data_IF_653826382265
#
_entry.id   IF_653826382265
#
_cell.length_a   1.000
_cell.length_b   1.000
_cell.length_c   1.000
_cell.angle_alpha   90.00
_cell.angle_beta   90.00
_cell.angle_gamma   90.00
#
_symmetry.space_group_name_H-M   'P 1'
#
loop_
_entity.id
_entity.type
_entity.pdbx_description
1 polymer ?
#
# COMPACT_ATOMS: atom_id res chain seq x y z
N UNK A 1 -18.28 -7.71 2.06
CA UNK A 1 -16.93 -6.06 1.95
C UNK A 1 -16.30 -6.97 2.98
N UNK A 2 -15.05 -5.90 3.35
CA UNK A 2 -14.12 -6.30 4.21
C UNK A 2 -14.90 -6.14 5.92
N UNK A 3 -15.68 -5.35 5.89
CA UNK A 3 -16.95 -5.15 7.05
C UNK A 3 -17.56 -6.63 7.17
N UNK A 4 -18.01 -6.94 6.15
CA UNK A 4 -19.05 -8.67 6.35
C UNK A 4 -18.12 -9.38 6.76
N UNK A 5 -16.99 -9.41 5.99
CA UNK A 5 -16.55 -10.52 6.29
C UNK A 5 -15.58 -10.68 7.15
N UNK A 6 -15.15 -9.13 8.19
CA UNK A 6 -15.04 -9.43 10.02
C UNK A 6 -15.61 -9.44 10.33
N UNK A 7 -16.76 -9.16 10.37
CA UNK A 7 -18.02 -10.20 10.92
C UNK A 7 -18.57 -11.35 10.96
N UNK A 8 -18.50 -11.65 9.59
CA UNK A 8 -18.57 -13.45 9.64
C UNK A 8 -17.38 -14.32 10.09
N UNK A 9 -16.07 -13.84 10.06
CA UNK A 9 -15.17 -14.14 10.77
C UNK A 9 -15.74 -14.63 12.18
N UNK A 10 -15.58 -13.55 12.57
CA UNK A 10 -15.57 -12.90 14.49
C UNK A 10 -17.20 -14.21 15.03
N UNK A 11 -17.94 -14.51 13.74
CA UNK A 11 -19.47 -15.01 14.16
C UNK A 11 -18.74 -16.70 13.81
N UNK A 12 -17.69 -16.97 13.54
CA UNK A 12 -17.08 -18.44 13.46
C UNK A 12 -15.80 -18.26 15.06
N UNK A 13 -16.03 -17.97 15.43
CA UNK A 13 -14.65 -17.96 16.76
C UNK A 13 -13.41 -16.97 16.60
N UNK A 14 -12.71 -16.25 15.50
CA UNK A 14 -11.86 -16.24 14.33
C UNK A 14 -11.90 -14.36 14.69
N UNK A 15 -10.94 -14.23 14.47
CA UNK A 15 -10.57 -12.33 14.03
C UNK A 15 -9.70 -12.81 12.63
N UNK A 16 -10.26 -11.68 11.69
CA UNK A 16 -9.76 -10.77 10.25
C UNK A 16 -8.74 -9.87 10.79
N UNK A 17 -7.08 -10.15 9.90
CA UNK A 17 -6.22 -9.47 9.97
C UNK A 17 -6.38 -9.14 9.03
N UNK A 18 -6.07 -7.76 8.23
CA UNK A 18 -5.77 -7.28 6.96
C UNK A 18 -4.53 -6.94 6.75
N UNK A 19 -3.63 -7.13 6.03
CA UNK A 19 -2.12 -6.73 6.08
C UNK A 19 -1.93 -6.53 4.48
N UNK A 20 -1.73 -5.06 4.61
CA UNK A 20 -1.08 -3.90 3.08
C UNK A 20 0.18 -4.24 2.84
N UNK A 21 0.32 -5.15 1.67
CA UNK A 21 1.54 -5.42 0.54
C UNK A 21 1.88 -3.94 0.12
N UNK A 22 2.47 -3.06 0.13
CA UNK A 22 3.46 -2.20 -0.23
C UNK A 22 3.97 -2.82 -1.54
N UNK A 23 3.31 -2.02 -3.06
CA UNK A 23 4.11 -2.31 -4.23
C UNK A 23 5.40 -2.07 -4.19
N UNK A 24 6.35 -3.08 -5.32
CA UNK A 24 8.13 -1.91 -4.94
C UNK A 24 8.16 -0.93 -5.51
N UNK A 25 6.99 -0.07 -6.12
CA UNK A 25 7.24 1.25 -7.00
C UNK A 25 6.66 2.06 -5.52
N UNK A 26 6.41 1.62 -4.72
CA UNK A 26 5.78 2.68 -3.81
C UNK A 26 6.92 2.22 -2.48
N UNK A 27 7.58 1.54 -2.18
CA UNK A 27 8.71 1.30 -1.78
C UNK A 27 10.08 2.07 -2.21
N UNK A 28 9.92 1.81 -3.42
CA UNK A 28 11.60 2.49 -4.38
C UNK A 28 11.45 3.76 -4.66
N UNK A 29 9.76 4.78 -4.56
CA UNK A 29 9.75 5.80 -5.22
C UNK A 29 11.05 6.73 -4.71
N UNK A 30 11.03 7.06 -3.50
CA UNK A 30 12.15 8.12 -3.13
C UNK A 30 13.43 7.84 -3.67
N UNK A 31 13.91 6.70 -4.32
CA UNK A 31 15.02 6.00 -4.59
C UNK A 31 15.53 5.86 -5.37
N UNK A 32 14.85 5.83 -6.50
CA UNK A 32 14.80 5.11 -7.93
C UNK A 32 14.70 6.25 -9.05
N UNK A 33 14.36 7.27 -8.56
CA UNK A 33 13.83 8.31 -9.76
C UNK A 33 14.24 9.95 -10.22
N UNK A 34 14.99 9.91 -10.57
CA UNK A 34 15.47 11.77 -10.96
C UNK A 34 13.84 12.36 -11.20
N UNK A 35 13.73 13.10 -10.60
CA UNK A 35 12.36 13.94 -10.94
C UNK A 35 11.99 14.73 -12.31
N UNK A 36 13.18 14.78 -12.78
CA UNK A 36 13.37 14.63 -14.24
C UNK A 36 12.75 13.70 -15.41
N UNK A 37 13.10 12.38 -14.87
CA UNK A 37 12.51 11.58 -15.51
C UNK A 37 11.12 10.68 -14.96
N UNK A 38 11.04 11.42 -13.88
CA UNK A 38 9.81 10.53 -13.28
C UNK A 38 8.54 11.94 -13.96
N UNK A 39 8.93 13.06 -14.37
CA UNK A 39 7.98 13.76 -14.90
C UNK A 39 7.82 13.35 -16.08
N UNK A 40 8.99 13.26 -17.07
CA UNK A 40 8.51 12.69 -18.40
C UNK A 40 7.78 11.71 -18.58
N UNK A 41 7.38 10.92 -17.66
CA UNK A 41 6.39 9.71 -17.59
C UNK A 41 5.11 10.12 -17.29
N UNK A 42 4.77 10.65 -16.00
CA UNK A 42 3.62 11.31 -15.63
C UNK A 42 3.20 12.06 -16.35
N UNK A 43 3.55 13.10 -17.18
CA UNK A 43 3.58 14.03 -18.36
C UNK A 43 2.92 13.32 -19.20
N UNK A 44 2.96 12.31 -19.28
CA UNK A 44 2.26 11.19 -20.32
C UNK A 44 1.22 10.12 -20.40
N UNK A 45 1.11 10.55 -19.01
CA UNK A 45 0.25 9.57 -17.98
C UNK A 45 -1.26 10.00 -18.02
N UNK A 46 -2.41 9.45 -18.25
CA UNK A 46 -3.58 10.14 -18.32
C UNK A 46 -4.41 9.80 -17.05
N UNK A 47 -4.90 10.64 -16.64
CA UNK A 47 -5.65 10.49 -15.58
C UNK A 47 -7.32 10.05 -15.53
N UNK A 48 -8.13 9.71 -15.53
CA UNK A 48 -9.42 8.90 -15.01
C UNK A 48 -10.05 9.43 -13.97
N UNK A 49 -10.92 9.93 -14.48
CA UNK A 49 -11.76 10.28 -13.31
C UNK A 49 -13.24 10.12 -13.78
N UNK A 50 -14.30 10.16 -12.29
CA UNK A 50 -15.63 9.40 -12.96
C UNK A 50 -16.29 10.96 -12.58
N UNK A 51 -17.45 10.62 -14.38
CA UNK A 51 -18.40 11.79 -14.07
C UNK A 51 -18.51 12.72 -13.13
N UNK A 52 -19.13 12.02 -12.02
CA UNK A 52 -19.50 12.89 -10.92
C UNK A 52 -19.15 12.08 -9.55
N UNK A 53 -18.04 12.14 -9.36
CA UNK A 53 -17.19 11.88 -7.61
C UNK A 53 -16.96 10.35 -7.58
N UNK A 54 -17.73 9.94 -6.90
CA UNK A 54 -17.51 8.37 -6.96
C UNK A 54 -18.51 7.56 -7.76
N UNK A 55 -19.33 8.09 -9.15
CA UNK A 55 -20.27 7.40 -9.56
C UNK A 55 -19.84 8.23 -10.98
N UNK A 56 -20.42 7.12 -12.30
CA UNK A 56 -20.66 7.79 -13.22
C UNK A 56 -19.83 7.27 -14.46
N UNK A 57 -19.55 8.13 -15.73
CA UNK A 57 -18.91 7.11 -16.33
C UNK A 57 -17.16 7.46 -16.63
N UNK A 58 -16.41 6.85 -16.90
CA UNK A 58 -14.87 6.75 -17.06
C UNK A 58 -14.88 8.41 -18.25
N UNK A 59 -14.54 9.44 -17.53
CA UNK A 59 -13.84 10.63 -18.15
C UNK A 59 -12.48 10.65 -17.68
N UNK A 60 -11.63 11.00 -19.27
CA UNK A 60 -10.28 11.10 -19.72
C UNK A 60 -10.32 12.41 -19.51
N UNK A 61 -8.98 13.04 -18.51
CA UNK A 61 -8.79 14.19 -18.05
C UNK A 61 -7.52 14.25 -18.68
N UNK A 62 -7.19 15.00 -19.61
CA UNK A 62 -5.38 14.90 -19.83
C UNK A 62 -4.91 15.85 -18.57
N UNK A 63 -4.99 15.83 -17.27
CA UNK A 63 -4.50 16.22 -16.10
C UNK A 63 -3.45 15.57 -15.84
N UNK A 64 -2.58 15.83 -16.50
CA UNK A 64 -0.95 14.85 -16.34
C UNK A 64 -0.50 14.95 -14.50
N UNK A 65 -0.11 13.63 -13.95
CA UNK A 65 0.38 13.76 -12.59
C UNK A 65 1.84 14.64 -12.53
N UNK A 66 1.94 15.73 -11.83
CA UNK A 66 3.44 16.31 -11.78
C UNK A 66 4.06 14.99 -10.78
N UNK A 67 5.47 15.36 -10.74
CA UNK A 67 6.31 14.59 -9.55
C UNK A 67 5.47 15.10 -7.86
N UNK A 68 5.43 16.45 -7.75
CA UNK A 68 4.83 17.21 -6.75
C UNK A 68 3.52 16.33 -6.09
N UNK A 69 2.46 16.52 -7.19
CA UNK A 69 1.45 16.13 -6.50
C UNK A 69 1.40 14.31 -6.27
N UNK A 70 1.57 13.76 -7.23
CA UNK A 70 2.24 11.92 -6.64
C UNK A 70 2.36 12.14 -5.73
N UNK A 71 4.25 12.33 -5.13
CA UNK A 71 4.60 13.13 -3.84
C UNK A 71 3.92 13.10 -2.45
N UNK A 72 2.70 14.35 -3.22
CA UNK A 72 1.71 14.09 -2.18
C UNK A 72 1.00 13.47 -1.24
N UNK A 73 0.94 11.76 -2.60
CA UNK A 73 -0.27 11.34 -2.68
C UNK A 73 0.47 10.00 -2.67
N UNK A 74 1.31 9.83 -2.49
CA UNK A 74 1.80 8.30 -2.54
C UNK A 74 1.53 7.38 -1.39
N UNK A 75 0.82 8.05 -0.75
CA UNK A 75 0.35 7.31 0.90
C UNK A 75 -1.04 7.35 1.04
N UNK A 76 -1.52 8.20 -0.35
CA UNK A 76 -3.24 8.21 0.12
C UNK A 76 -3.82 6.89 0.45
N UNK A 77 -3.73 5.79 -0.50
CA UNK A 77 -3.97 4.49 -0.45
C UNK A 77 -3.73 3.71 1.17
N UNK A 78 -2.57 3.21 1.41
CA UNK A 78 -2.41 3.11 2.72
C UNK A 78 -2.83 3.97 3.68
N UNK A 79 -3.26 5.72 3.90
CA UNK A 79 -3.76 5.95 4.70
C UNK A 79 -5.22 5.33 4.94
N UNK A 80 -5.63 5.52 3.30
CA UNK A 80 -7.45 5.05 3.43
C UNK A 80 -7.51 4.05 3.90
N UNK A 81 -6.96 2.76 3.81
CA UNK A 81 -7.13 1.57 4.59
C UNK A 81 -6.59 2.06 5.84
N UNK A 82 -6.19 2.33 6.42
CA UNK A 82 -5.95 2.96 7.82
C UNK A 82 -7.07 3.27 8.54
N UNK A 83 -7.63 4.22 7.89
CA UNK A 83 -8.48 5.09 8.54
C UNK A 83 -9.96 3.87 8.37
N UNK A 84 -9.94 3.68 6.97
CA UNK A 84 -11.23 2.64 7.01
C UNK A 84 -11.18 1.34 8.12
N UNK A 85 -9.94 0.70 8.17
CA UNK A 85 -10.04 -0.67 8.96
C UNK A 85 -10.18 -0.42 10.60
N UNK A 86 -9.61 0.33 10.90
CA UNK A 86 -9.78 1.33 12.25
C UNK A 86 -11.24 2.22 12.71
N UNK A 87 -11.66 2.46 11.82
CA UNK A 87 -13.45 2.65 11.97
C UNK A 87 -13.93 1.32 11.95
N UNK A 88 -13.75 0.23 11.29
CA UNK A 88 -14.09 -0.80 10.84
C UNK A 88 -14.12 -1.67 11.88
N UNK A 89 -13.45 -1.82 12.94
CA UNK A 89 -12.67 -2.13 14.04
C UNK A 89 -12.18 -3.61 13.41
N UNK A 90 -11.36 -3.72 12.58
CA UNK A 90 -10.60 -4.29 11.61
C UNK A 90 -8.99 -4.11 11.78
N UNK A 91 -8.80 -5.45 12.76
CA UNK A 91 -6.97 -5.34 12.66
C UNK A 91 -6.54 -5.30 11.49
N UNK A 92 -5.60 -4.26 11.54
CA UNK A 92 -4.83 -3.49 9.88
C UNK A 92 -3.32 -3.47 10.59
N UNK A 93 -2.18 -4.17 9.38
CA UNK A 93 -0.96 -4.07 9.18
C UNK A 93 -0.69 -3.56 8.14
N UNK A 94 0.10 -2.30 8.04
CA UNK A 94 0.76 -1.50 7.22
C UNK A 94 2.10 -2.06 6.69
N UNK A 95 2.22 -2.99 6.20
CA UNK A 95 4.20 -3.39 5.62
C UNK A 95 4.65 -2.05 4.85
N UNK A 96 4.35 -0.69 4.73
CA UNK A 96 4.97 0.29 3.94
C UNK A 96 6.29 0.48 4.81
N UNK A 97 6.16 1.05 5.87
CA UNK A 97 6.87 1.58 6.59
C UNK A 97 8.24 0.52 6.96
N UNK A 98 7.81 -0.42 7.40
CA UNK A 98 9.05 -1.45 7.21
C UNK A 98 9.51 -1.87 6.23
N UNK A 99 9.31 -2.34 5.33
CA UNK A 99 9.45 -2.46 4.44
C UNK A 99 10.86 -1.43 3.77
N UNK A 100 10.22 -0.31 3.63
CA UNK A 100 10.96 1.43 3.80
C UNK A 100 12.10 1.07 4.35
N UNK A 101 11.93 1.10 5.68
CA UNK A 101 13.14 1.10 6.74
C UNK A 101 14.15 -0.61 6.17
N UNK A 102 13.48 -1.58 6.10
CA UNK A 102 14.09 -3.04 5.86
C UNK A 102 15.30 -2.69 4.72
N UNK A 103 14.75 -1.79 3.62
CA UNK A 103 15.01 -1.80 2.08
C UNK A 103 16.54 -0.28 2.74
N UNK A 104 16.50 0.06 3.73
CA UNK A 104 17.55 1.16 4.08
C UNK A 104 18.28 -0.14 4.62
N UNK A 105 17.74 -0.16 5.42
CA UNK A 105 19.07 -1.44 6.49
C UNK A 105 19.52 -2.54 5.82
N UNK A 106 19.04 -3.66 4.63
CA UNK A 106 19.51 -3.97 4.59
C UNK A 106 19.61 -4.62 3.02
N UNK A 107 19.20 -3.77 2.18
CA UNK A 107 19.47 -3.76 0.92
C UNK A 107 18.59 -4.06 0.15
N UNK A 108 18.32 -4.63 -0.91
CA UNK A 108 16.93 -4.37 -1.79
C UNK A 108 15.97 -5.80 -1.43
N UNK A 109 15.03 -5.33 -0.80
CA UNK A 109 13.81 -5.98 -0.22
C UNK A 109 12.64 -6.71 -1.66
N UNK A 110 13.19 -6.47 -3.08
CA UNK A 110 12.16 -6.98 -3.91
C UNK A 110 13.56 -7.42 -5.04
N UNK A 111 12.47 -8.59 -5.94
CA UNK A 111 13.51 -9.03 -7.27
C UNK A 111 13.70 -7.97 -8.49
N UNK A 112 14.99 -7.90 -8.56
CA UNK A 112 15.05 -6.51 -9.57
C UNK A 112 14.25 -6.46 -11.04
N UNK A 113 13.78 -7.46 -11.66
CA UNK A 113 12.89 -7.66 -13.03
C UNK A 113 11.68 -7.82 -12.63
N UNK A 114 11.25 -8.10 -11.17
CA UNK A 114 9.93 -8.85 -10.80
C UNK A 114 9.39 -8.29 -9.58
N UNK A 115 8.03 -7.82 -10.08
CA UNK A 115 7.41 -7.13 -8.98
C UNK A 115 7.64 -7.17 -7.84
N UNK A 116 7.27 -9.10 -7.30
CA UNK A 116 7.57 -9.30 -6.36
C UNK A 116 8.35 -9.28 -5.55
N UNK A 117 8.34 -9.27 -4.04
CA UNK A 117 9.35 -9.42 -3.08
C UNK A 117 10.62 -10.57 -3.07
N UNK A 118 11.63 -10.19 -2.81
CA UNK A 118 12.81 -11.44 -2.94
C UNK A 118 12.46 -12.30 -1.36
N UNK A 119 13.39 -13.38 -1.09
CA UNK A 119 13.30 -13.88 0.10
C UNK A 119 13.55 -12.95 1.32
N UNK A 120 14.61 -12.57 0.77
CA UNK A 120 14.87 -11.51 2.61
C UNK A 120 13.59 -10.31 2.46
N UNK A 121 12.55 -10.02 1.43
CA UNK A 121 11.61 -9.50 1.39
C UNK A 121 10.30 -9.85 2.49
N UNK A 122 10.38 -11.53 1.89
CA UNK A 122 9.33 -12.21 2.82
C UNK A 122 9.82 -12.50 4.07
N UNK A 123 10.71 -12.83 4.46
CA UNK A 123 11.34 -12.95 5.80
C UNK A 123 11.26 -11.59 6.74
N UNK A 124 11.63 -9.94 6.03
CA UNK A 124 11.21 -9.34 6.71
C UNK A 124 9.60 -9.12 6.84
N UNK A 125 8.79 -9.48 5.74
CA UNK A 125 6.95 -9.45 6.25
C UNK A 125 6.78 -10.51 6.72
N UNK A 126 7.59 -11.96 7.30
CA UNK A 126 6.66 -12.79 7.45
C UNK A 126 7.32 -12.95 9.17
N UNK A 127 8.24 -11.65 9.50
CA UNK A 127 8.70 -11.34 10.93
C UNK A 127 7.47 -10.14 11.36
N UNK A 128 7.27 -9.25 10.55
CA UNK A 128 6.13 -8.32 11.12
C UNK A 128 4.83 -9.06 11.45
N UNK A 129 4.60 -9.72 10.34
CA UNK A 129 3.23 -10.80 10.43
C UNK A 129 2.71 -11.19 12.12
N UNK A 130 4.44 -11.96 11.92
CA UNK A 130 3.98 -12.57 13.40
C UNK A 130 4.28 -11.47 14.55
N UNK A 131 4.69 -10.65 14.71
CA UNK A 131 5.12 -10.22 15.65
C UNK A 131 3.50 -9.14 15.86
N UNK A 132 2.76 -9.05 15.07
CA UNK A 132 1.87 -7.91 15.07
C UNK A 132 0.36 -9.00 15.13
N UNK A 133 0.43 -10.18 15.00
CA UNK A 133 0.13 -11.44 15.41
C UNK A 133 0.22 -11.52 17.21
N UNK A 134 1.44 -11.73 17.48
CA UNK A 134 1.41 -11.81 18.89
C UNK A 134 1.26 -10.77 19.89
N UNK A 135 1.27 -9.37 18.76
CA UNK A 135 0.36 -8.58 20.03
C UNK A 135 -0.49 -8.38 20.66
N UNK A 136 -1.87 -8.90 19.02
CA UNK A 136 -2.82 -9.16 19.59
C UNK A 136 -3.57 -10.29 20.46
N UNK A 137 -2.38 -11.27 20.58
CA UNK A 137 -2.81 -12.47 21.67
C UNK A 137 -2.36 -11.89 23.08
N UNK A 138 -2.18 -10.83 23.15
CA UNK A 138 -1.40 -10.26 24.20
C UNK A 138 -2.62 -9.63 25.31
N UNK A 139 -3.81 -9.55 24.98
CA UNK A 139 -5.08 -8.36 25.35
C UNK A 139 -5.66 -9.32 25.83
#
# INVERSE_FOLDING_TARGET
>A
TLVTLNEEVAAQGAELVVVYIPSKEHVLWSRVWDPVDVNNVLERTVTVTLSKGDQGTLQWEPNYLSYEKFNETTQAQEQLLTDFTAEAGIHFLNLTPIFWQGSIANGELYHYGDPHWNQAGNDVAADAIWDFLQSLSGE
#
